data_IF_419762203958
#
_entry.id   IF_419762203958
#
_cell.length_a   1.000
_cell.length_b   1.000
_cell.length_c   1.000
_cell.angle_alpha   90.00
_cell.angle_beta   90.00
_cell.angle_gamma   90.00
#
_symmetry.space_group_name_H-M   'P 1'
#
loop_
_entity.id
_entity.type
_entity.pdbx_description
1 polymer ?
#
# COMPACT_ATOMS: atom_id res chain seq x y z
N UNK A 1 -7.41 0.58 16.15
CA UNK A 1 -5.96 0.87 15.57
C UNK A 1 -5.95 2.71 16.04
N UNK A 2 -5.02 2.99 17.03
CA UNK A 2 -4.99 4.22 17.42
C UNK A 2 -4.44 5.11 16.70
N UNK A 3 -3.31 4.62 15.69
CA UNK A 3 -3.08 5.18 14.06
C UNK A 3 -4.04 5.93 13.58
N UNK A 4 -5.52 4.67 13.07
CA UNK A 4 -6.73 4.93 12.41
C UNK A 4 -7.14 6.36 12.79
N UNK A 5 -7.70 6.47 13.87
CA UNK A 5 -8.38 7.44 14.86
C UNK A 5 -7.58 8.65 14.45
N UNK A 6 -6.48 8.67 15.04
CA UNK A 6 -5.29 9.99 14.85
C UNK A 6 -4.65 10.60 13.42
N UNK A 7 -5.45 9.80 12.60
CA UNK A 7 -5.15 9.93 11.00
C UNK A 7 -6.44 10.76 10.69
N UNK A 8 -7.58 9.84 10.66
CA UNK A 8 -8.53 10.29 9.58
C UNK A 8 -8.81 11.99 10.17
N UNK A 9 -8.80 12.18 11.43
CA UNK A 9 -8.91 14.16 11.40
C UNK A 9 -7.90 14.79 10.89
N UNK A 10 -7.04 14.20 10.06
CA UNK A 10 -5.83 15.13 9.35
C UNK A 10 -5.76 14.47 7.94
N UNK A 11 -6.82 14.04 7.68
CA UNK A 11 -7.23 13.55 5.92
C UNK A 11 -8.46 14.78 6.23
N UNK A 12 -9.52 15.08 7.11
CA UNK A 12 -11.01 15.52 6.90
C UNK A 12 -9.67 16.99 6.75
N UNK A 13 -8.75 17.54 7.76
CA UNK A 13 -7.98 18.52 7.41
C UNK A 13 -6.75 19.07 6.10
N UNK A 14 -6.71 18.50 6.22
CA UNK A 14 -5.90 18.52 4.90
C UNK A 14 -6.20 18.54 3.53
N UNK A 15 -7.27 17.68 3.46
CA UNK A 15 -7.84 16.99 1.84
C UNK A 15 -6.72 16.79 1.15
N UNK A 16 -5.92 15.90 1.24
CA UNK A 16 -5.51 15.79 0.18
C UNK A 16 -5.47 15.15 -1.00
N UNK A 17 -5.48 15.41 -2.37
CA UNK A 17 -5.83 14.34 -3.43
C UNK A 17 -5.82 12.90 -3.33
N UNK A 18 -4.76 12.64 -3.09
CA UNK A 18 -4.09 11.20 -2.73
C UNK A 18 -2.95 10.85 -0.95
N UNK A 19 -3.00 9.74 -0.93
CA UNK A 19 -2.20 9.05 0.59
C UNK A 19 -1.38 8.02 -0.30
N UNK A 20 0.33 8.65 0.07
CA UNK A 20 1.02 7.49 -0.05
C UNK A 20 1.72 7.07 1.13
N UNK A 21 1.47 5.91 1.22
CA UNK A 21 2.30 4.97 1.75
C UNK A 21 3.29 4.01 1.38
N UNK A 22 4.46 3.17 2.31
CA UNK A 22 5.42 2.17 2.07
C UNK A 22 5.39 1.69 2.97
N UNK A 23 5.92 -0.19 2.07
CA UNK A 23 6.48 -0.72 2.61
C UNK A 23 5.25 -1.60 3.53
N UNK A 24 5.34 -1.90 4.72
CA UNK A 24 4.52 -3.06 5.43
C UNK A 24 3.85 -3.31 6.90
N UNK A 25 4.57 -1.81 7.41
CA UNK A 25 4.14 -1.56 8.62
C UNK A 25 2.65 -1.67 9.36
N UNK A 26 2.61 -1.49 10.54
CA UNK A 26 1.13 -0.95 10.89
C UNK A 26 0.78 0.29 10.69
N UNK A 27 1.95 1.28 10.56
CA UNK A 27 1.53 2.38 9.88
C UNK A 27 1.01 2.40 8.33
N UNK A 28 1.16 1.57 7.81
CA UNK A 28 1.23 1.44 6.37
C UNK A 28 -0.47 1.00 5.86
N UNK A 29 -0.97 0.30 6.69
CA UNK A 29 -2.39 -0.57 6.58
C UNK A 29 -3.26 0.28 7.10
N UNK A 30 -3.02 0.95 8.32
CA UNK A 30 -3.93 1.54 9.39
C UNK A 30 -3.91 3.18 8.58
N UNK A 31 -3.01 3.56 7.42
CA UNK A 31 -3.32 4.95 6.68
C UNK A 31 -3.76 4.31 5.72
N UNK A 32 -3.66 3.71 4.70
CA UNK A 32 -4.53 2.92 3.77
C UNK A 32 -5.90 2.78 3.69
N UNK A 33 -6.46 2.30 5.17
CA UNK A 33 -7.30 2.20 5.52
C UNK A 33 -8.40 3.26 5.68
N UNK A 34 -7.49 4.04 6.25
CA UNK A 34 -8.22 5.55 7.00
C UNK A 34 -8.14 6.50 5.89
N UNK A 35 -7.32 6.40 4.50
CA UNK A 35 -7.88 7.07 3.23
C UNK A 35 -8.71 6.01 2.35
N UNK A 36 -8.71 4.94 1.99
CA UNK A 36 -9.94 4.20 1.67
C UNK A 36 -11.46 4.73 2.14
N UNK A 37 -11.29 4.67 3.77
CA UNK A 37 -12.56 5.01 3.38
C UNK A 37 -13.33 6.11 3.98
N UNK A 38 -12.18 7.57 3.94
CA UNK A 38 -12.39 8.77 3.02
C UNK A 38 -12.33 9.41 1.69
N UNK A 39 -12.78 7.76 1.13
CA UNK A 39 -12.37 8.01 -0.86
C UNK A 39 -11.46 8.83 -1.42
N UNK A 40 -9.99 8.88 -0.18
CA UNK A 40 -9.05 9.21 -0.88
C UNK A 40 -8.18 8.11 -1.11
N UNK A 41 -7.71 8.01 -2.58
CA UNK A 41 -6.42 7.00 -3.42
C UNK A 41 -5.80 6.99 -2.77
N UNK A 42 -5.09 5.54 -2.76
CA UNK A 42 -3.95 4.97 -2.42
C UNK A 42 -3.23 4.73 -3.03
N UNK A 43 -1.60 5.06 -3.25
CA UNK A 43 -0.40 5.08 -3.53
C UNK A 43 0.24 3.94 -2.51
N UNK A 44 0.67 2.68 -2.86
CA UNK A 44 1.49 1.77 -2.20
C UNK A 44 2.47 1.77 -2.90
N UNK A 45 3.72 1.78 -1.90
CA UNK A 45 5.18 1.75 -2.67
C UNK A 45 5.50 0.71 -1.82
N UNK A 46 6.15 -0.48 -2.51
CA UNK A 46 6.67 -1.40 -2.32
C UNK A 46 5.60 -2.68 -2.39
N UNK A 47 4.86 -2.49 -2.90
CA UNK A 47 3.93 -3.41 -3.07
C UNK A 47 3.98 -4.83 -4.21
N UNK A 48 3.52 -5.91 -3.54
CA UNK A 48 3.37 -6.67 -4.52
C UNK A 48 4.26 -8.68 -3.74
N UNK A 49 5.22 -7.15 -2.89
CA UNK A 49 5.97 -8.85 -2.00
C UNK A 49 5.52 -9.67 -1.41
N UNK A 50 5.32 -10.63 -1.18
CA UNK A 50 4.90 -11.94 -0.85
C UNK A 50 5.74 -12.79 -0.26
N UNK A 51 5.43 -13.08 1.08
CA UNK A 51 5.94 -14.36 1.84
C UNK A 51 5.30 -15.48 2.07
N UNK A 52 4.07 -15.50 1.82
CA UNK A 52 2.86 -16.34 1.44
C UNK A 52 2.88 -17.29 2.78
N UNK A 53 3.41 -16.58 4.05
CA UNK A 53 2.80 -16.88 5.34
C UNK A 53 2.09 -16.06 6.28
N UNK A 54 0.96 -16.24 6.34
CA UNK A 54 0.13 -15.23 7.28
C UNK A 54 0.18 -15.20 8.21
N UNK A 55 0.86 -16.21 8.91
CA UNK A 55 1.55 -15.68 10.37
C UNK A 55 2.05 -14.31 10.70
N UNK A 56 3.16 -14.16 9.77
CA UNK A 56 3.38 -12.84 9.57
C UNK A 56 2.82 -11.67 9.82
N UNK A 57 2.25 -10.12 10.48
CA UNK A 57 1.98 -9.52 10.34
C UNK A 57 1.95 -8.46 9.26
N UNK A 58 3.04 -8.61 8.98
CA UNK A 58 3.59 -8.03 7.64
C UNK A 58 2.79 -8.76 6.41
N UNK A 59 3.26 -9.81 5.95
CA UNK A 59 2.26 -10.78 5.22
C UNK A 59 0.84 -9.84 5.10
N UNK A 60 0.10 -10.05 6.20
CA UNK A 60 -1.16 -9.02 6.25
C UNK A 60 -1.61 -7.99 6.09
N UNK A 61 -0.66 -6.92 6.23
CA UNK A 61 -1.10 -5.51 6.68
C UNK A 61 -0.41 -5.73 4.72
N UNK A 62 0.25 -6.12 3.80
CA UNK A 62 0.60 -5.92 2.72
C UNK A 62 -0.42 -6.44 1.73
N UNK A 63 -1.25 -7.63 2.01
CA UNK A 63 -2.59 -8.11 1.15
C UNK A 63 -3.30 -7.43 1.61
N UNK A 64 -4.11 -6.47 2.83
CA UNK A 64 -4.74 -5.53 3.08
C UNK A 64 -4.50 -4.25 2.28
N UNK A 65 -3.34 -3.71 2.04
CA UNK A 65 -2.96 -2.18 1.74
C UNK A 65 -2.98 -2.71 0.21
N UNK A 66 -2.41 -3.19 -0.23
CA UNK A 66 -2.60 -3.63 -1.93
C UNK A 66 -4.12 -4.18 -2.31
N UNK A 67 -4.35 -4.39 -1.75
CA UNK A 67 -6.26 -4.66 -1.86
C UNK A 67 -7.01 -3.46 -1.84
N UNK A 68 -6.67 -2.35 -1.11
CA UNK A 68 -7.68 -0.92 -0.64
C UNK A 68 -6.41 0.29 -1.86
N UNK A 69 -5.65 -0.28 -2.28
CA UNK A 69 -4.94 1.06 -2.97
C UNK A 69 -5.32 0.91 -4.53
N UNK A 70 -5.01 2.25 -5.05
CA UNK A 70 -5.39 2.48 -6.70
C UNK A 70 -4.42 2.64 -7.10
N UNK A 71 -3.72 2.92 -6.41
CA UNK A 71 -1.76 2.54 -7.79
C UNK A 71 -0.87 1.82 -6.93
N UNK A 72 -0.13 0.88 -7.21
CA UNK A 72 0.84 -0.31 -7.06
C UNK A 72 1.94 -0.02 -7.40
N UNK A 73 3.17 0.94 -6.66
CA UNK A 73 4.73 0.78 -7.32
C UNK A 73 5.29 0.07 -6.81
N UNK A 74 5.40 -0.92 -7.86
CA UNK A 74 6.32 -2.32 -7.46
C UNK A 74 7.48 -2.28 -8.26
N UNK A 75 8.56 -2.95 -6.53
CA UNK A 75 9.98 -2.54 -6.85
C UNK A 75 10.72 -3.94 -7.78
N UNK A 76 10.15 -5.50 -7.72
CA UNK A 76 10.38 -6.67 -7.71
C UNK A 76 9.58 -6.42 -9.50
N UNK A 77 9.51 -7.61 -10.55
CA UNK A 77 9.29 -8.77 -10.89
C UNK A 77 8.23 -9.42 -10.89
N UNK A 78 8.60 -10.13 -9.58
CA UNK A 78 8.34 -11.28 -8.84
C UNK A 78 6.64 -10.24 -8.19
N UNK A 79 6.83 -9.27 -7.53
CA UNK A 79 5.51 -8.59 -7.24
C UNK A 79 4.17 -8.22 -8.08
N UNK A 80 4.97 -7.83 -9.16
CA UNK A 80 3.70 -7.90 -10.24
C UNK A 80 2.74 -8.87 -10.56
N UNK A 81 3.83 -10.52 -10.96
CA UNK A 81 3.31 -11.31 -10.55
C UNK A 81 2.21 -12.15 -9.42
N UNK A 82 2.87 -11.40 -8.46
CA UNK A 82 2.04 -11.89 -6.97
C UNK A 82 0.55 -11.20 -7.26
N UNK A 83 0.82 -10.05 -7.25
CA UNK A 83 -0.75 -8.92 -7.70
C UNK A 83 -1.52 -9.36 -8.67
N UNK A 84 -1.24 -9.83 -10.18
CA UNK A 84 -1.86 -10.57 -11.49
C UNK A 84 -2.56 -11.81 -10.17
N UNK A 85 -2.03 -12.63 -9.87
CA UNK A 85 -2.23 -13.89 -9.45
C UNK A 85 -3.59 -13.47 -8.19
N UNK A 86 -3.56 -11.91 -7.83
CA UNK A 86 -4.42 -12.16 -6.87
C UNK A 86 -5.46 -11.38 -7.57
N UNK A 87 -5.55 -11.23 -8.51
CA UNK A 87 -7.04 -10.53 -9.62
C UNK A 87 -6.56 -8.79 -9.72
N UNK A 88 -5.71 -8.19 -8.94
CA UNK A 88 -5.69 -7.13 -9.26
C UNK A 88 -5.26 -6.07 -10.94
N UNK A 89 -5.85 -5.77 -11.44
CA UNK A 89 -6.03 -4.84 -12.48
C UNK A 89 -4.83 -4.20 -12.88
N UNK A 90 -4.06 -5.22 -14.17
CA UNK A 90 -2.96 -4.50 -14.94
C UNK A 90 -2.78 -2.77 -14.76
N UNK A 91 -3.80 -2.30 -14.71
CA UNK A 91 -3.72 -0.72 -15.18
C UNK A 91 -3.25 -0.45 -13.70
N UNK A 92 -3.68 -1.10 -12.48
CA UNK A 92 -3.28 -0.28 -11.02
C UNK A 92 -1.28 -0.64 -10.69
N UNK A 93 -0.87 -1.47 -11.21
CA UNK A 93 0.69 -2.59 -11.17
C UNK A 93 1.39 -1.39 -12.70
N UNK A 94 2.17 -0.52 -11.62
CA UNK A 94 3.44 0.27 -12.13
C UNK A 94 5.02 -0.62 -11.83
N UNK A 95 5.57 -0.90 -12.38
CA UNK A 95 6.67 -1.25 -11.75
C UNK A 95 7.68 -0.41 -12.11
N UNK A 96 8.42 0.44 -11.00
CA UNK A 96 9.17 1.71 -10.55
C UNK A 96 10.66 1.34 -10.28
N UNK A 97 11.03 -0.34 -9.97
CA UNK A 97 12.15 -0.55 -9.71
C UNK A 97 12.45 0.20 -7.97
N UNK A 98 13.50 -0.23 -7.84
CA UNK A 98 13.30 -0.35 -6.05
C UNK A 98 14.26 1.59 -5.55
N UNK A 99 13.21 2.02 -4.93
CA UNK A 99 13.54 3.79 -4.74
C UNK A 99 14.40 3.97 -3.54
N UNK A 100 14.93 2.62 -2.96
CA UNK A 100 16.06 2.69 -1.81
C UNK A 100 17.29 2.65 -2.89
N UNK A 101 17.47 3.15 -4.08
CA UNK A 101 18.76 3.08 -4.88
C UNK A 101 18.92 4.36 -5.42
N UNK A 102 18.21 5.06 -5.74
CA UNK A 102 18.00 6.55 -5.24
C UNK A 102 18.41 7.19 -4.17
N UNK A 103 18.70 6.72 -3.37
CA UNK A 103 19.80 7.38 -1.88
C UNK A 103 21.20 7.59 -2.02
N UNK A 104 21.74 6.95 -2.95
CA UNK A 104 23.28 6.87 -3.67
C UNK A 104 23.44 8.83 -4.16
#
# INVERSE_FOLDING_TARGET
SEILRRFEPVLGREKPEAVLVVGDVNSTVSCALAASYAEIPVVHVEAGLRSFDRSMPEEINRLLTDQVASLLFTTEKSANENLRREGIAAEKIHFVGNVMVDTL
#
